data_IF_379208178158
#
_entry.id   IF_379208178158
#
_cell.length_a   1.000
_cell.length_b   1.000
_cell.length_c   1.000
_cell.angle_alpha   90.00
_cell.angle_beta   90.00
_cell.angle_gamma   90.00
#
_symmetry.space_group_name_H-M   'P 1'
#
loop_
_entity.id
_entity.type
_entity.pdbx_description
1 polymer ?
#
# COMPACT_ATOMS: atom_id res chain seq x y z
N UNK A 1 -9.29 -8.62 0.95
CA UNK A 1 -8.68 -7.42 0.53
C UNK A 1 -9.64 -6.47 -0.28
N UNK A 2 -9.70 -4.71 -0.53
CA UNK A 2 -10.25 -4.12 -1.17
C UNK A 2 -9.69 -3.97 -2.72
N UNK A 3 -10.70 -3.44 -3.62
CA UNK A 3 -9.84 -3.74 -5.15
C UNK A 3 -8.77 -2.68 -4.40
N UNK A 4 -9.21 -1.34 -4.32
CA UNK A 4 -8.16 -0.27 -4.13
C UNK A 4 -6.62 -0.47 -3.55
N UNK A 5 -6.65 -1.88 -2.28
CA UNK A 5 -5.38 -2.47 -1.86
C UNK A 5 -4.61 -3.09 -2.68
N UNK A 6 -5.14 -3.87 -3.38
CA UNK A 6 -4.76 -4.76 -4.50
C UNK A 6 -4.42 -3.96 -5.80
N UNK A 7 -4.75 -3.11 -5.97
CA UNK A 7 -4.34 -1.94 -6.97
C UNK A 7 -2.68 -1.37 -6.65
N UNK A 8 -2.94 -1.29 -5.38
CA UNK A 8 -1.41 -0.25 -4.66
C UNK A 8 -0.33 -1.01 -4.75
N UNK A 9 -0.82 -2.41 -4.43
CA UNK A 9 0.15 -3.54 -3.70
C UNK A 9 0.45 -4.07 -5.47
N UNK A 10 -0.21 -4.51 -6.58
CA UNK A 10 0.48 -4.79 -7.75
C UNK A 10 1.08 -3.50 -8.42
N UNK A 11 0.98 -2.01 -8.16
CA UNK A 11 1.76 -0.87 -8.32
C UNK A 11 2.96 -0.85 -7.93
N UNK A 12 3.20 -1.64 -6.36
CA UNK A 12 4.34 -1.49 -5.69
C UNK A 12 5.17 -2.38 -6.63
N UNK A 13 4.48 -3.56 -6.91
CA UNK A 13 5.11 -4.64 -6.94
C UNK A 13 5.87 -4.94 -8.69
N UNK A 14 5.00 -4.00 -9.84
CA UNK A 14 5.33 -3.74 -11.02
C UNK A 14 6.44 -2.97 -11.23
N UNK A 15 6.91 -2.02 -9.58
CA UNK A 15 7.69 -0.46 -9.83
C UNK A 15 8.97 -1.41 -8.87
N UNK A 16 8.75 -2.58 -8.05
CA UNK A 16 10.25 -3.02 -7.60
C UNK A 16 9.92 -3.98 -7.35
N UNK A 17 11.14 -4.82 -7.58
CA UNK A 17 11.41 -6.27 -7.77
C UNK A 17 10.95 -7.07 -6.36
N UNK A 18 11.03 -6.47 -5.48
CA UNK A 18 11.04 -6.98 -4.10
C UNK A 18 10.00 -5.26 -3.00
N UNK A 19 9.29 -6.25 -2.19
CA UNK A 19 8.78 -4.67 -1.12
C UNK A 19 8.86 -5.83 -0.11
N UNK A 20 8.69 -5.59 1.07
CA UNK A 20 8.79 -5.94 2.12
C UNK A 20 7.68 -4.81 3.32
N UNK A 21 7.15 -5.45 4.60
CA UNK A 21 6.04 -4.59 5.55
C UNK A 21 6.74 -3.58 6.32
N UNK A 22 6.47 -2.52 6.09
CA UNK A 22 7.32 -1.10 7.29
C UNK A 22 6.70 -1.13 8.69
N UNK A 23 8.02 -0.60 9.01
CA UNK A 23 7.13 -0.09 10.64
C UNK A 23 7.00 -1.34 11.61
N UNK A 24 7.92 -2.32 11.42
CA UNK A 24 8.12 -3.62 12.44
C UNK A 24 6.48 -4.74 12.40
N UNK A 25 5.74 -4.45 11.33
CA UNK A 25 4.41 -5.26 10.74
C UNK A 25 4.92 -6.83 10.42
N UNK A 26 4.65 -7.84 10.46
CA UNK A 26 4.67 -8.81 9.92
C UNK A 26 4.13 -8.96 8.29
N UNK A 27 3.28 -8.42 8.36
CA UNK A 27 2.55 -7.99 6.79
C UNK A 27 2.12 -7.09 6.06
N UNK A 28 2.31 -7.28 4.63
CA UNK A 28 1.82 -5.51 3.88
C UNK A 28 0.40 -5.54 4.24
N UNK A 29 -0.18 -6.42 4.60
CA UNK A 29 -1.87 -5.56 5.07
C UNK A 29 -1.68 -4.61 5.82
N UNK A 30 -0.92 -4.68 7.40
CA UNK A 30 -1.07 -4.33 8.43
C UNK A 30 0.20 -2.64 8.09
N UNK A 31 0.42 -2.66 6.87
CA UNK A 31 1.52 -1.35 5.99
C UNK A 31 0.30 -0.62 5.52
N UNK A 32 -1.30 -0.76 5.40
CA UNK A 32 -2.27 -0.11 4.97
C UNK A 32 -3.06 0.74 5.80
N UNK A 33 -2.99 2.44 5.72
CA UNK A 33 -3.49 3.31 6.22
C UNK A 33 -4.51 3.88 5.56
N UNK A 34 -5.92 4.48 6.08
CA UNK A 34 -6.63 5.04 5.31
C UNK A 34 -7.05 6.42 6.01
N UNK A 35 -6.71 8.01 5.33
CA UNK A 35 -6.96 9.28 5.74
C UNK A 35 -7.37 9.93 5.10
N UNK A 36 -8.56 9.72 5.34
CA UNK A 36 -9.92 10.83 4.66
C UNK A 36 -10.45 10.10 3.64
N UNK A 37 -10.09 10.58 2.34
CA UNK A 37 -10.66 9.47 1.24
C UNK A 37 -9.22 9.24 0.64
N UNK A 38 -8.47 8.96 1.49
CA UNK A 38 -7.29 8.62 0.65
C UNK A 38 -6.76 7.09 1.68
N UNK A 39 -6.52 6.24 0.85
CA UNK A 39 -5.85 5.06 1.30
C UNK A 39 -4.47 4.85 0.86
N UNK A 40 -3.37 4.94 1.89
CA UNK A 40 -1.90 4.66 1.80
C UNK A 40 -1.40 3.61 1.99
N UNK A 41 -0.44 3.17 1.32
CA UNK A 41 0.54 2.09 1.03
C UNK A 41 2.12 2.67 1.63
N UNK A 42 2.23 1.72 2.85
CA UNK A 42 3.76 2.02 2.81
C UNK A 42 4.66 0.47 2.93
N UNK A 43 5.74 1.12 2.30
CA UNK A 43 6.62 -0.08 2.13
C UNK A 43 7.97 0.11 1.98
N UNK A 44 8.97 -1.13 2.61
CA UNK A 44 9.90 -1.05 2.42
C UNK A 44 10.73 -1.66 0.89
N UNK A 45 11.82 -1.49 0.54
CA UNK A 45 12.09 -1.95 -0.67
C UNK A 45 13.84 -2.55 -0.31
N UNK A 46 14.41 -3.34 -0.97
CA UNK A 46 15.66 -3.99 -0.64
C UNK A 46 16.66 -2.85 -0.27
N UNK A 47 17.32 -1.78 -0.87
CA UNK A 47 17.33 -0.43 -0.26
C UNK A 47 17.47 -0.02 0.63
N UNK A 48 16.86 -0.86 1.77
CA UNK A 48 15.96 -0.61 3.48
C UNK A 48 14.88 0.98 3.17
N UNK A 49 14.67 1.39 1.96
CA UNK A 49 14.14 3.11 1.48
C UNK A 49 12.89 2.60 1.88
N UNK A 50 12.16 3.84 2.29
CA UNK A 50 10.97 3.75 2.49
C UNK A 50 9.66 4.44 1.93
N UNK A 51 8.66 3.65 0.74
CA UNK A 51 8.23 3.81 -0.36
C UNK A 51 6.53 4.09 -0.02
N UNK A 52 5.93 5.27 -0.09
CA UNK A 52 4.44 5.53 -0.15
C UNK A 52 3.91 5.67 -1.51
N UNK A 53 2.84 4.87 -1.38
CA UNK A 53 1.38 5.34 -2.45
C UNK A 53 0.34 5.06 -2.20
N UNK A 54 -0.10 5.78 -2.37
CA UNK A 54 -1.68 6.21 -2.08
C UNK A 54 -2.95 6.39 -3.45
N UNK A 55 -3.97 5.79 -2.94
CA UNK A 55 -5.13 5.79 -3.88
C UNK A 55 -6.29 6.75 -3.27
N UNK A 56 -7.04 7.24 -4.43
CA UNK A 56 -7.72 8.19 -3.67
C UNK A 56 -9.06 7.38 -4.22
N UNK A 57 -9.52 6.71 -2.47
CA UNK A 57 -11.03 6.25 -2.56
C UNK A 57 -12.37 7.19 -3.12
N UNK A 58 -12.80 6.75 -3.87
CA UNK A 58 -14.31 7.87 -4.42
C UNK A 58 -15.40 7.23 -3.67
N UNK A 59 -16.70 8.01 -3.90
CA UNK A 59 -17.64 7.17 -2.75
C UNK A 59 -18.08 5.82 -3.46
N UNK A 60 -17.96 5.35 -4.44
CA UNK A 60 -18.69 4.02 -5.12
C UNK A 60 -17.40 3.24 -5.00
N UNK A 61 -16.45 3.06 -4.37
CA UNK A 61 -15.57 2.25 -3.35
C UNK A 61 -15.97 1.76 -2.10
N UNK A 62 -17.22 2.01 -1.82
CA UNK A 62 -17.73 1.81 -0.18
C UNK A 62 -18.95 0.93 -0.22
N UNK A 63 -19.00 0.45 -1.10
CA UNK A 63 -20.28 -0.75 -0.82
C UNK A 63 -19.37 -1.90 -0.61
#
# INVERSE_FOLDING_TARGET
>A
MSEAKLELLQKALETHEKIFPCGGTSTLQDCFTTAGNKLYFWFNTEDDSTHLLFHTLRKEDAE
#
